data_IF_776934120805
#
_entry.id   IF_776934120805
#
_cell.length_a   1.000
_cell.length_b   1.000
_cell.length_c   1.000
_cell.angle_alpha   90.00
_cell.angle_beta   90.00
_cell.angle_gamma   90.00
#
_symmetry.space_group_name_H-M   'P 1'
#
loop_
_entity.id
_entity.type
_entity.pdbx_description
1 polymer ?
#
# COMPACT_ATOMS: atom_id res chain seq x y z
N UNK A 1 -0.19 -15.48 48.47
CA UNK A 1 0.55 -16.56 48.76
C UNK A 1 -1.04 -17.57 48.40
N UNK A 2 -0.39 -18.01 47.06
CA UNK A 2 -1.08 -19.22 47.01
C UNK A 2 -0.87 -20.69 47.36
N UNK A 3 -1.70 -21.18 48.31
CA UNK A 3 -1.40 -22.19 48.77
C UNK A 3 -1.56 -23.59 48.50
N UNK A 4 -0.40 -23.72 47.16
CA UNK A 4 -0.43 -25.07 46.84
C UNK A 4 0.42 -26.12 47.36
N UNK A 5 0.33 -26.73 48.58
CA UNK A 5 1.13 -27.63 49.35
C UNK A 5 1.80 -28.45 48.53
N UNK A 6 3.05 -28.51 48.53
CA UNK A 6 3.61 -29.49 47.77
C UNK A 6 3.48 -31.02 47.86
N UNK A 7 2.73 -31.76 47.38
CA UNK A 7 2.79 -33.12 47.22
C UNK A 7 3.97 -33.85 47.83
N UNK A 8 5.30 -33.53 47.29
CA UNK A 8 6.41 -34.09 46.98
C UNK A 8 7.85 -33.26 47.81
N UNK A 9 8.21 -33.91 48.91
CA UNK A 9 9.43 -33.16 49.22
C UNK A 9 10.77 -32.81 48.36
N UNK A 10 11.11 -31.97 47.78
CA UNK A 10 12.22 -32.35 46.80
C UNK A 10 13.23 -31.22 47.47
N UNK A 11 14.85 -30.83 46.98
CA UNK A 11 15.45 -31.08 47.54
C UNK A 11 15.33 -29.61 46.70
N UNK A 12 16.68 -28.67 47.43
CA UNK A 12 16.37 -26.98 47.23
C UNK A 12 16.89 -26.58 45.89
N UNK A 13 17.26 -27.19 45.06
CA UNK A 13 17.59 -27.44 43.62
C UNK A 13 16.44 -28.17 42.57
N UNK A 14 15.58 -28.76 43.48
CA UNK A 14 14.27 -29.31 42.64
C UNK A 14 14.42 -30.96 41.89
N UNK A 15 15.85 -31.19 42.07
CA UNK A 15 16.65 -32.17 41.27
C UNK A 15 16.21 -34.06 41.81
N UNK A 16 16.12 -33.66 43.13
CA UNK A 16 16.12 -35.32 44.24
C UNK A 16 15.00 -34.78 44.77
N UNK A 17 14.11 -36.21 44.85
CA UNK A 17 12.86 -36.17 45.84
C UNK A 17 13.69 -37.18 47.05
N UNK A 18 12.82 -36.39 48.02
CA UNK A 18 13.68 -36.91 49.22
C UNK A 18 14.97 -37.40 49.81
N UNK A 19 16.12 -36.19 49.20
CA UNK A 19 17.15 -36.41 50.01
C UNK A 19 17.62 -36.76 50.83
N UNK A 20 18.13 -37.81 50.77
CA UNK A 20 19.29 -38.09 52.12
C UNK A 20 19.85 -37.27 52.49
N UNK A 21 19.75 -37.34 53.98
CA UNK A 21 20.66 -36.24 54.69
C UNK A 21 22.54 -37.15 54.67
N UNK A 22 22.89 -36.40 54.68
CA UNK A 22 24.86 -36.94 55.02
C UNK A 22 25.45 -36.24 55.41
N UNK A 23 26.09 -36.44 56.70
CA UNK A 23 26.92 -36.01 57.54
C UNK A 23 27.53 -34.78 56.94
N UNK A 24 27.89 -33.26 57.15
CA UNK A 24 28.29 -32.72 56.62
C UNK A 24 27.74 -31.74 55.34
N UNK A 25 27.02 -32.05 54.86
CA UNK A 25 25.98 -31.12 53.71
C UNK A 25 24.88 -30.80 54.31
N UNK A 26 24.52 -29.37 53.84
CA UNK A 26 23.52 -28.61 53.99
C UNK A 26 21.90 -29.16 54.69
N UNK A 27 21.26 -29.30 55.15
CA UNK A 27 20.05 -29.69 55.80
C UNK A 27 19.24 -29.39 54.11
N UNK A 28 18.48 -30.35 53.88
CA UNK A 28 17.51 -30.38 52.60
C UNK A 28 18.35 -29.75 51.23
N UNK A 29 19.16 -30.44 51.04
CA UNK A 29 20.33 -30.40 49.89
C UNK A 29 20.68 -31.47 49.37
N UNK A 30 20.65 -31.76 48.40
CA UNK A 30 21.04 -33.03 47.92
C UNK A 30 23.11 -33.20 47.00
N UNK A 31 23.62 -32.14 47.81
CA UNK A 31 25.00 -32.45 47.30
C UNK A 31 25.40 -32.64 46.04
N UNK A 32 24.89 -32.49 44.94
CA UNK A 32 24.78 -32.27 43.25
C UNK A 32 25.08 -30.69 43.34
N UNK A 33 25.72 -30.45 41.90
CA UNK A 33 25.69 -28.87 41.46
C UNK A 33 23.75 -28.81 41.21
N UNK A 34 23.65 -27.54 41.53
CA UNK A 34 22.47 -26.74 41.58
C UNK A 34 21.82 -26.72 40.20
N UNK A 35 22.55 -25.93 39.04
CA UNK A 35 22.11 -26.42 37.91
C UNK A 35 20.84 -25.75 37.48
N UNK A 36 20.26 -24.77 38.36
CA UNK A 36 19.42 -23.81 38.51
C UNK A 36 19.57 -22.63 37.16
N UNK A 37 18.61 -22.23 36.33
CA UNK A 37 18.72 -21.00 35.36
C UNK A 37 17.55 -19.89 35.82
N UNK A 38 18.20 -18.98 36.32
CA UNK A 38 17.34 -17.39 36.43
C UNK A 38 16.95 -16.85 35.29
N UNK A 39 17.84 -16.44 34.48
CA UNK A 39 18.23 -14.85 33.34
C UNK A 39 18.76 -15.45 32.49
N UNK A 40 19.19 -16.11 32.50
CA UNK A 40 20.31 -16.76 31.15
C UNK A 40 20.30 -17.97 31.11
N UNK A 41 20.99 -18.62 29.87
CA UNK A 41 21.07 -20.25 29.33
C UNK A 41 22.32 -21.06 30.29
N UNK A 42 22.50 -20.33 31.34
CA UNK A 42 23.77 -20.94 32.18
C UNK A 42 23.27 -21.48 33.56
N UNK A 43 23.38 -22.92 33.93
CA UNK A 43 22.78 -23.35 34.93
C UNK A 43 24.23 -22.71 36.08
N UNK A 44 23.59 -22.74 37.25
CA UNK A 44 24.19 -22.58 38.55
C UNK A 44 25.57 -23.85 38.96
N UNK A 45 26.98 -23.55 39.15
CA UNK A 45 27.80 -24.21 39.14
C UNK A 45 28.32 -24.57 40.56
N UNK A 46 27.20 -23.71 41.38
CA UNK A 46 26.89 -24.25 42.52
C UNK A 46 26.75 -25.39 43.23
N UNK A 47 27.38 -26.20 44.31
CA UNK A 47 26.43 -27.44 45.02
C UNK A 47 25.05 -26.61 45.40
N UNK A 48 23.86 -28.08 45.69
CA UNK A 48 22.53 -27.69 46.46
C UNK A 48 22.18 -26.36 47.45
N UNK A 49 22.04 -25.07 47.45
CA UNK A 49 22.14 -24.75 48.05
C UNK A 49 20.78 -23.68 48.95
N UNK A 50 20.63 -22.85 49.83
CA UNK A 50 19.56 -22.42 50.38
C UNK A 50 19.59 -21.25 49.49
N UNK A 51 18.03 -20.85 49.11
CA UNK A 51 18.28 -19.21 48.76
C UNK A 51 18.17 -19.15 47.33
N UNK A 52 18.19 -17.95 46.63
CA UNK A 52 18.19 -17.98 45.29
C UNK A 52 19.42 -17.92 44.52
N UNK A 53 19.54 -18.39 43.21
CA UNK A 53 21.22 -18.40 42.83
C UNK A 53 21.71 -17.38 42.51
N UNK A 54 22.83 -17.10 43.01
CA UNK A 54 24.01 -16.22 42.51
C UNK A 54 23.82 -15.81 41.29
N UNK A 55 23.91 -14.14 41.07
CA UNK A 55 24.57 -13.92 39.25
C UNK A 55 25.43 -14.83 38.44
N UNK A 56 25.34 -15.05 37.69
CA UNK A 56 25.76 -16.06 36.42
C UNK A 56 27.28 -15.47 36.13
N UNK A 57 28.25 -16.14 37.03
CA UNK A 57 29.87 -15.84 36.22
C UNK A 57 30.30 -16.01 35.00
N UNK A 58 29.65 -17.02 33.96
CA UNK A 58 30.15 -17.69 33.21
C UNK A 58 30.77 -16.93 32.23
N UNK A 59 31.77 -17.19 31.40
CA UNK A 59 32.30 -15.83 30.75
C UNK A 59 31.26 -16.40 29.37
N UNK A 60 31.39 -14.81 28.55
CA UNK A 60 30.26 -14.56 27.42
C UNK A 60 31.23 -14.12 26.15
N UNK A 61 31.29 -13.57 25.25
CA UNK A 61 31.93 -13.03 24.17
C UNK A 61 30.64 -12.10 24.01
N UNK A 62 31.03 -10.89 24.40
CA UNK A 62 30.17 -9.56 23.95
C UNK A 62 30.99 -8.32 23.05
N UNK A 63 30.25 -8.07 22.13
CA UNK A 63 31.10 -6.93 21.22
C UNK A 63 30.98 -5.51 21.37
N UNK A 64 31.40 -4.74 20.86
CA UNK A 64 30.91 -3.15 21.17
C UNK A 64 29.48 -3.20 20.66
N UNK A 65 29.41 -1.61 20.48
CA UNK A 65 28.02 -1.35 19.52
C UNK A 65 28.60 -1.34 18.20
N UNK A 66 29.24 -1.49 17.60
CA UNK A 66 29.68 -1.90 16.39
C UNK A 66 30.06 -3.12 16.00
N UNK A 67 30.11 -3.80 16.78
CA UNK A 67 30.04 -5.59 16.64
C UNK A 67 31.72 -6.11 15.93
N UNK A 68 32.63 -4.75 16.18
CA UNK A 68 33.91 -5.18 15.41
C UNK A 68 34.66 -5.20 16.16
N UNK A 69 35.13 -5.12 17.64
CA UNK A 69 35.59 -5.75 18.85
C UNK A 69 34.90 -6.32 19.75
N UNK A 70 35.50 -7.47 20.11
CA UNK A 70 34.75 -8.45 21.39
C UNK A 70 35.96 -8.85 22.26
N UNK A 71 35.26 -8.64 23.52
CA UNK A 71 35.74 -9.00 24.43
C UNK A 71 35.05 -10.22 25.76
N UNK A 72 35.83 -10.91 26.35
CA UNK A 72 35.38 -11.95 27.43
C UNK A 72 34.75 -10.97 28.36
N UNK A 73 33.21 -10.86 28.75
CA UNK A 73 32.98 -10.63 29.91
C UNK A 73 32.53 -11.73 30.66
N UNK A 74 32.00 -10.92 32.20
CA UNK A 74 30.95 -12.15 32.77
C UNK A 74 29.76 -11.97 32.60
N UNK A 75 28.73 -12.68 32.16
CA UNK A 75 27.34 -12.93 32.38
C UNK A 75 26.40 -11.73 32.68
N UNK A 76 26.51 -11.96 33.91
CA UNK A 76 25.74 -11.27 34.72
C UNK A 76 26.42 -9.48 34.95
N UNK A 77 27.34 -8.86 34.44
CA UNK A 77 27.91 -8.19 33.84
C UNK A 77 27.09 -7.16 32.88
N UNK A 78 26.40 -5.91 33.53
CA UNK A 78 25.88 -4.88 32.29
C UNK A 78 26.65 -4.37 31.73
N UNK A 79 28.52 -4.61 31.61
CA UNK A 79 28.83 -3.93 31.22
C UNK A 79 28.77 -3.66 29.51
N UNK A 80 28.81 -2.63 29.00
CA UNK A 80 28.75 -2.22 27.60
C UNK A 80 30.35 -1.66 27.82
N UNK A 81 30.45 -1.43 25.94
CA UNK A 81 31.68 -0.81 25.71
C UNK A 81 31.71 -0.59 24.43
N UNK A 82 32.13 1.27 24.20
CA UNK A 82 32.51 1.13 22.50
C UNK A 82 34.22 1.05 22.20
N UNK A 83 34.67 0.60 21.35
CA UNK A 83 35.62 0.58 20.80
C UNK A 83 36.04 1.56 20.12
N UNK A 84 37.46 2.57 19.91
CA UNK A 84 37.83 3.75 19.05
C UNK A 84 37.74 3.84 18.06
N UNK A 85 37.60 2.45 17.17
CA UNK A 85 37.61 2.40 15.88
C UNK A 85 35.94 3.47 15.69
N UNK A 86 36.33 3.78 13.89
CA UNK A 86 35.36 4.19 13.36
C UNK A 86 34.07 2.99 13.13
N UNK A 87 32.98 3.49 13.64
CA UNK A 87 31.83 2.50 13.61
C UNK A 87 31.17 1.77 12.67
N UNK A 88 31.49 2.36 11.31
CA UNK A 88 31.28 1.53 10.14
C UNK A 88 30.04 1.36 9.47
N UNK A 89 28.85 0.73 10.56
CA UNK A 89 27.38 0.52 10.44
C UNK A 89 27.43 1.38 9.67
N UNK A 90 25.88 0.91 8.66
CA UNK A 90 25.26 1.70 7.47
C UNK A 90 24.37 2.91 8.48
N UNK A 91 24.47 4.41 7.83
CA UNK A 91 23.78 5.25 8.27
C UNK A 91 22.15 4.45 8.28
N UNK A 92 21.29 5.62 8.84
CA UNK A 92 20.39 5.43 8.07
C UNK A 92 19.38 5.58 6.89
N UNK A 93 20.73 5.81 6.18
CA UNK A 93 20.18 5.96 4.73
C UNK A 93 20.51 4.17 4.11
N UNK A 94 20.88 3.67 4.59
CA UNK A 94 21.58 2.08 4.23
C UNK A 94 22.62 2.41 2.74
N UNK A 95 23.04 3.11 2.30
CA UNK A 95 24.20 3.40 1.62
C UNK A 95 25.54 3.88 1.92
N UNK A 96 25.62 5.15 3.09
CA UNK A 96 26.47 5.88 3.48
C UNK A 96 27.02 4.64 4.83
N UNK A 97 28.30 4.56 5.11
CA UNK A 97 29.25 4.24 6.09
C UNK A 97 28.86 4.94 7.59
N UNK A 98 28.80 5.07 8.68
CA UNK A 98 29.01 5.88 9.94
C UNK A 98 30.42 6.10 10.20
N UNK A 99 31.04 7.46 9.74
CA UNK A 99 32.36 7.97 9.99
C UNK A 99 32.78 8.26 11.78
N UNK A 100 31.53 8.03 12.39
CA UNK A 100 31.59 8.48 14.18
C UNK A 100 32.31 7.42 14.81
N UNK A 101 32.91 7.47 15.96
CA UNK A 101 34.03 6.89 16.76
C UNK A 101 32.65 5.83 16.92
N UNK A 102 32.59 4.50 17.81
CA UNK A 102 32.26 3.47 18.17
C UNK A 102 30.86 4.27 19.17
N UNK A 103 29.51 3.86 18.92
CA UNK A 103 29.09 4.83 20.16
C UNK A 103 27.75 3.16 20.38
N UNK A 104 27.07 3.17 21.61
CA UNK A 104 25.99 2.52 21.88
C UNK A 104 24.53 3.33 20.93
N UNK A 105 23.77 2.48 20.84
CA UNK A 105 22.24 3.20 20.14
C UNK A 105 22.16 3.12 18.52
N UNK A 106 21.50 4.34 17.94
CA UNK A 106 21.38 3.90 16.49
C UNK A 106 22.16 5.31 15.97
N UNK A 107 22.37 5.36 14.74
CA UNK A 107 23.44 5.85 14.25
C UNK A 107 22.96 7.37 14.00
N UNK A 108 24.26 8.35 14.20
CA UNK A 108 23.40 9.86 13.37
C UNK A 108 23.06 9.63 12.20
N UNK A 109 21.99 10.45 11.54
CA UNK A 109 21.47 10.78 10.44
C UNK A 109 22.71 10.95 9.49
N UNK A 110 22.49 10.53 8.17
CA UNK A 110 22.91 11.00 7.16
C UNK A 110 22.80 12.56 6.96
N UNK A 111 24.11 13.35 6.79
CA UNK A 111 24.08 14.56 5.88
C UNK A 111 24.97 14.16 4.70
N UNK A 112 25.39 13.06 3.70
CA UNK A 112 26.36 13.26 2.62
C UNK A 112 25.42 13.48 1.30
N UNK A 113 25.68 14.56 0.57
CA UNK A 113 25.07 14.66 -0.92
C UNK A 113 25.19 13.21 -1.54
N UNK A 114 24.29 13.35 -2.40
CA UNK A 114 23.83 11.84 -2.91
C UNK A 114 23.77 12.79 -4.59
N UNK A 115 25.00 12.36 -5.33
CA UNK A 115 25.03 12.98 -7.31
C UNK A 115 23.98 11.84 -8.05
N UNK A 116 22.73 12.50 -8.55
CA UNK A 116 22.15 11.69 -9.17
C UNK A 116 22.39 12.00 -10.95
N UNK A 117 22.33 11.06 -11.56
CA UNK A 117 22.20 11.68 -12.94
C UNK A 117 21.24 11.36 -13.78
N UNK A 118 20.41 12.19 -14.53
CA UNK A 118 19.09 11.26 -15.47
C UNK A 118 19.41 10.41 -15.96
N UNK A 119 18.29 9.30 -16.39
CA UNK A 119 18.61 8.22 -17.12
C UNK A 119 18.98 8.68 -18.56
N UNK A 120 18.09 10.16 -18.27
CA UNK A 120 18.25 10.64 -20.34
C UNK A 120 19.88 11.44 -20.29
N UNK A 121 20.53 12.22 -19.89
CA UNK A 121 21.92 12.36 -19.42
C UNK A 121 21.94 14.11 -19.45
N UNK A 122 20.54 14.68 -19.67
CA UNK A 122 20.86 15.61 -19.91
C UNK A 122 20.73 16.71 -18.48
N UNK A 123 20.48 16.38 -17.08
CA UNK A 123 20.36 16.92 -16.26
C UNK A 123 20.71 15.90 -14.56
N UNK A 124 21.75 16.41 -13.99
CA UNK A 124 22.23 16.27 -12.70
C UNK A 124 21.68 17.04 -11.83
N UNK A 125 21.89 16.05 -10.51
CA UNK A 125 20.87 17.00 -9.29
C UNK A 125 21.69 15.97 -7.82
N UNK A 126 22.29 17.10 -7.09
CA UNK A 126 22.88 16.65 -5.52
C UNK A 126 21.19 17.00 -4.88
N UNK A 127 21.05 15.24 -3.90
CA UNK A 127 20.47 15.59 -3.49
C UNK A 127 21.11 15.09 -1.68
N UNK A 128 20.53 16.27 -0.53
CA UNK A 128 21.09 15.58 0.25
C UNK A 128 20.10 14.39 0.67
N UNK A 129 21.43 13.70 1.61
CA UNK A 129 20.34 12.05 1.59
C UNK A 129 19.96 12.13 3.64
N UNK A 130 17.97 11.92 2.91
CA UNK A 130 17.37 12.62 4.04
C UNK A 130 16.62 10.97 4.99
N UNK A 131 17.99 9.95 4.58
CA UNK A 131 17.52 9.10 5.59
C UNK A 131 16.63 7.86 4.82
N UNK A 132 15.76 8.19 3.67
CA UNK A 132 14.56 7.51 3.34
C UNK A 132 15.62 7.18 2.38
N UNK A 133 15.18 6.17 1.92
CA UNK A 133 16.06 5.06 0.21
C UNK A 133 15.09 5.58 -0.39
N UNK A 134 15.66 6.22 -1.56
CA UNK A 134 15.10 6.38 -2.85
C UNK A 134 14.64 5.27 -3.05
N UNK A 135 12.95 4.94 -3.12
CA UNK A 135 12.70 3.78 -4.17
C UNK A 135 13.52 3.77 -4.63
N UNK A 136 13.58 2.27 -5.27
CA UNK A 136 14.38 1.32 -6.34
C UNK A 136 13.67 1.85 -7.56
N UNK A 137 12.26 2.12 -7.60
CA UNK A 137 10.78 2.69 -8.39
C UNK A 137 11.11 4.18 -8.81
N UNK A 138 12.19 4.66 -8.54
CA UNK A 138 12.42 6.42 -8.58
C UNK A 138 13.46 6.01 -9.55
N UNK A 139 14.48 5.50 -9.83
CA UNK A 139 16.10 5.20 -10.08
C UNK A 139 17.02 4.85 -9.19
N UNK A 140 16.81 4.59 -8.39
CA UNK A 140 17.97 3.45 -7.66
C UNK A 140 19.06 5.14 -6.45
N UNK A 141 19.72 4.90 -6.08
CA UNK A 141 20.68 5.79 -5.61
C UNK A 141 21.28 7.36 -6.11
N UNK A 142 21.81 6.68 -7.47
CA UNK A 142 22.70 7.40 -8.38
C UNK A 142 21.85 7.84 -10.08
N UNK A 143 21.09 7.34 -9.99
CA UNK A 143 20.17 8.05 -11.43
C UNK A 143 18.54 8.15 -11.09
N UNK A 144 17.93 8.72 -12.09
CA UNK A 144 16.56 9.41 -11.42
C UNK A 144 15.66 10.15 -13.05
N UNK A 145 14.50 9.68 -13.09
CA UNK A 145 13.52 9.70 -13.55
C UNK A 145 13.16 11.39 -13.91
N UNK A 146 13.26 12.15 -15.12
CA UNK A 146 13.24 13.67 -14.88
C UNK A 146 11.97 13.93 -15.32
N UNK A 147 11.29 13.14 -15.95
CA UNK A 147 9.77 12.94 -16.13
C UNK A 147 9.44 13.96 -17.34
N UNK A 148 10.67 14.49 -18.05
CA UNK A 148 10.50 14.80 -19.56
C UNK A 148 10.88 14.05 -20.81
N UNK A 149 10.18 14.54 -21.72
CA UNK A 149 10.39 13.10 -22.64
C UNK A 149 11.38 12.70 -22.88
N UNK A 150 12.01 11.67 -23.61
CA UNK A 150 12.85 10.64 -24.13
C UNK A 150 13.57 11.52 -24.66
N UNK A 151 14.92 12.04 -25.01
CA UNK A 151 15.93 12.52 -25.88
C UNK A 151 16.23 11.62 -26.25
N UNK A 152 16.01 10.21 -26.61
CA UNK A 152 16.33 9.15 -27.53
C UNK A 152 15.45 8.45 -27.95
N UNK A 153 15.75 8.10 -29.45
CA UNK A 153 15.11 7.25 -30.47
C UNK A 153 14.74 5.89 -29.57
N UNK A 154 13.89 5.84 -30.02
CA UNK A 154 13.21 4.08 -29.99
C UNK A 154 14.47 3.33 -30.45
N UNK A 155 14.73 1.80 -30.45
CA UNK A 155 15.61 0.96 -30.62
C UNK A 155 15.93 0.58 -31.90
N UNK A 156 14.88 1.05 -33.23
CA UNK A 156 15.23 1.17 -34.43
C UNK A 156 15.85 2.22 -34.89
N UNK A 157 16.70 3.65 -34.20
CA UNK A 157 17.54 4.93 -34.50
C UNK A 157 16.66 5.55 -35.55
N UNK A 158 15.89 5.61 -36.05
CA UNK A 158 14.94 6.62 -36.57
C UNK A 158 13.49 7.28 -35.95
N UNK A 159 12.71 6.59 -35.24
CA UNK A 159 11.30 7.37 -34.72
C UNK A 159 12.08 7.26 -33.09
N UNK A 160 11.08 8.89 -32.88
CA UNK A 160 11.34 9.93 -31.23
C UNK A 160 11.24 8.58 -30.66
N UNK A 161 11.07 8.74 -29.15
CA UNK A 161 10.71 8.05 -28.37
C UNK A 161 9.90 9.24 -27.47
N UNK A 162 8.30 8.66 -27.57
CA UNK A 162 7.34 9.32 -27.08
C UNK A 162 6.58 9.65 -25.42
N UNK A 163 8.12 8.53 -25.01
CA UNK A 163 7.78 8.21 -23.45
C UNK A 163 8.17 9.25 -22.55
N UNK A 164 8.09 9.48 -21.24
CA UNK A 164 8.78 10.53 -20.95
C UNK A 164 10.05 9.68 -19.86
N UNK A 165 10.91 10.27 -19.48
CA UNK A 165 12.63 9.58 -19.15
C UNK A 165 11.96 8.34 -18.45
N UNK A 166 12.43 7.01 -18.68
CA UNK A 166 12.85 5.98 -18.31
C UNK A 166 14.35 5.43 -18.38
N UNK A 167 14.58 4.64 -17.34
CA UNK A 167 15.97 3.73 -17.47
C UNK A 167 15.99 3.16 -18.92
N UNK A 168 17.26 3.30 -19.19
CA UNK A 168 17.66 2.11 -21.27
C UNK A 168 17.70 0.64 -20.36
N UNK A 169 17.53 0.07 -21.66
CA UNK A 169 17.27 0.69 -23.24
C UNK A 169 16.00 1.23 -23.57
N UNK A 170 15.76 2.15 -24.69
CA UNK A 170 14.76 2.63 -25.31
C UNK A 170 13.86 1.55 -25.59
N UNK A 171 12.34 1.57 -25.64
CA UNK A 171 11.71 0.45 -26.48
C UNK A 171 12.01 -0.12 -27.48
N UNK A 172 11.62 -1.00 -28.31
CA UNK A 172 11.17 -1.37 -29.56
C UNK A 172 10.60 -0.40 -30.42
N UNK A 173 10.87 -0.26 -31.47
CA UNK A 173 9.43 0.37 -32.28
C UNK A 173 8.50 -0.42 -32.81
N UNK A 174 6.81 -0.32 -32.36
CA UNK A 174 6.20 -1.26 -32.96
C UNK A 174 5.97 -1.36 -34.58
N UNK A 175 6.75 -0.10 -35.45
CA UNK A 175 6.68 -0.74 -36.73
C UNK A 175 8.09 -1.56 -36.97
N UNK A 176 8.81 -1.71 -36.47
CA UNK A 176 9.92 -2.83 -36.27
C UNK A 176 9.39 -4.20 -37.27
N UNK A 177 10.16 -4.68 -37.94
CA UNK A 177 9.89 -6.09 -38.62
C UNK A 177 9.64 -6.88 -37.73
N UNK A 178 10.43 -6.99 -36.95
CA UNK A 178 11.10 -7.86 -35.77
C UNK A 178 9.75 -7.77 -34.85
N UNK A 179 8.79 -6.50 -34.46
CA UNK A 179 7.86 -6.52 -33.77
C UNK A 179 6.65 -6.76 -34.41
N UNK A 180 6.31 -6.29 -35.78
CA UNK A 180 5.57 -6.88 -36.33
C UNK A 180 5.51 -7.81 -37.00
N UNK A 181 5.19 -9.04 -36.61
CA UNK A 181 5.46 -10.31 -37.07
C UNK A 181 4.10 -10.55 -37.69
N UNK A 182 2.81 -9.81 -37.44
CA UNK A 182 1.53 -10.18 -38.18
C UNK A 182 1.16 -8.83 -38.45
N UNK A 183 -0.14 -8.81 -39.16
CA UNK A 183 -0.21 -8.31 -40.23
C UNK A 183 -1.06 -7.17 -38.91
N UNK A 184 -1.53 -5.88 -39.24
CA UNK A 184 -2.41 -4.86 -37.91
C UNK A 184 -3.82 -5.09 -37.90
N UNK A 185 -4.45 -6.24 -39.05
CA UNK A 185 -5.44 -7.21 -38.13
C UNK A 185 -5.33 -8.40 -37.37
N UNK A 186 -4.27 -8.44 -37.14
CA UNK A 186 -3.26 -10.25 -36.09
C UNK A 186 -4.05 -11.29 -37.06
N UNK A 187 -4.61 -11.55 -38.00
CA UNK A 187 -5.11 -12.40 -38.95
C UNK A 187 -3.93 -13.49 -39.36
N UNK A 188 -2.85 -12.83 -40.22
CA UNK A 188 -2.24 -13.37 -41.01
C UNK A 188 -0.71 -12.98 -40.66
N UNK A 189 0.28 -13.86 -40.68
CA UNK A 189 2.12 -13.14 -40.42
C UNK A 189 2.38 -12.66 -41.85
N UNK A 190 3.15 -11.84 -41.77
CA UNK A 190 3.56 -10.76 -42.81
C UNK A 190 4.73 -11.44 -43.49
N UNK A 191 4.75 -11.76 -44.62
CA UNK A 191 5.60 -12.46 -45.74
C UNK A 191 7.20 -11.99 -44.94
N UNK A 192 8.24 -13.01 -44.63
CA UNK A 192 9.64 -12.96 -44.33
C UNK A 192 10.25 -11.93 -45.48
N UNK A 193 10.69 -10.48 -44.67
CA UNK A 193 11.88 -10.01 -46.27
C UNK A 193 10.66 -8.90 -47.34
N UNK A 194 9.26 -8.72 -46.43
CA UNK A 194 8.25 -7.91 -47.22
C UNK A 194 8.73 -6.25 -47.03
N UNK A 195 9.13 -6.40 -45.38
CA UNK A 195 9.65 -4.61 -44.64
C UNK A 195 11.09 -5.13 -44.76
N UNK A 196 12.08 -3.78 -44.69
CA UNK A 196 13.45 -4.46 -44.09
C UNK A 196 13.95 -2.85 -43.19
N UNK A 197 12.79 -1.90 -43.08
CA UNK A 197 12.82 -0.92 -42.38
C UNK A 197 11.43 -0.27 -41.21
N UNK A 198 11.54 0.25 -40.65
CA UNK A 198 9.84 0.54 -40.15
C UNK A 198 9.48 1.57 -41.12
N UNK A 199 9.97 2.43 -41.68
CA UNK A 199 9.67 3.32 -42.29
C UNK A 199 9.22 2.46 -43.54
N UNK A 200 9.02 1.26 -43.97
CA UNK A 200 8.59 0.72 -45.43
C UNK A 200 7.44 0.76 -44.93
N UNK A 201 6.08 0.73 -46.22
CA UNK A 201 4.89 0.59 -45.84
C UNK A 201 3.95 -0.35 -45.05
N UNK A 202 3.08 -0.18 -44.56
CA UNK A 202 2.66 -1.58 -43.48
C UNK A 202 1.79 -2.49 -44.07
N UNK A 203 2.21 -3.43 -44.66
CA UNK A 203 1.72 -4.72 -45.32
C UNK A 203 0.37 -5.20 -45.02
N UNK A 204 -0.59 -5.01 -45.84
CA UNK A 204 -1.77 -4.75 -45.02
C UNK A 204 -2.26 -6.52 -45.88
N UNK A 205 -2.74 -7.39 -45.18
CA UNK A 205 -2.78 -8.88 -45.71
C UNK A 205 -4.13 -9.11 -47.00
N UNK A 206 -5.06 -8.27 -47.14
CA UNK A 206 -5.70 -8.27 -48.28
C UNK A 206 -6.91 -8.97 -47.40
N UNK A 207 -7.00 -10.03 -46.44
CA UNK A 207 -7.66 -10.79 -45.60
C UNK A 207 -8.40 -9.49 -45.60
N UNK A 208 -10.09 -10.07 -44.98
CA UNK A 208 -11.51 -9.14 -43.97
C UNK A 208 -11.12 -9.05 -42.62
N UNK A 209 -10.68 -7.81 -42.28
CA UNK A 209 -10.37 -7.14 -41.47
C UNK A 209 -11.15 -8.07 -39.77
N UNK A 210 -12.30 -8.20 -39.72
CA UNK A 210 -12.99 -9.24 -38.71
C UNK A 210 -12.91 -7.75 -37.67
N UNK A 211 -12.07 -6.76 -37.66
CA UNK A 211 -11.84 -5.92 -36.22
C UNK A 211 -13.49 -5.71 -35.62
N UNK A 212 -13.15 -5.76 -34.56
CA UNK A 212 -14.79 -5.47 -33.69
C UNK A 212 -14.81 -3.85 -33.67
N UNK A 213 -15.90 -3.60 -34.04
CA UNK A 213 -16.49 -2.17 -34.20
C UNK A 213 -16.88 -1.62 -32.93
N UNK A 214 -16.93 -0.41 -32.90
CA UNK A 214 -17.57 0.53 -31.57
C UNK A 214 -19.10 0.11 -31.52
N UNK A 215 -19.33 -0.49 -32.84
CA UNK A 215 -21.50 -0.25 -33.18
C UNK A 215 -21.99 -2.13 -32.97
N UNK A 216 -22.70 -1.75 -32.57
CA UNK A 216 -23.55 -2.89 -31.76
C UNK A 216 -23.34 -3.74 -30.10
N UNK A 217 -24.49 -4.17 -29.79
CA UNK A 217 -24.85 -4.40 -28.64
C UNK A 217 -23.24 -5.01 -27.73
N UNK A 218 -22.60 -4.99 -26.29
CA UNK A 218 -21.79 -5.49 -26.22
C UNK A 218 -21.33 -7.28 -25.93
N UNK A 219 -23.04 -8.04 -26.30
CA UNK A 219 -22.70 -9.20 -26.75
C UNK A 219 -22.85 -9.75 -28.08
N UNK A 220 -23.09 -8.24 -28.97
CA UNK A 220 -22.85 -8.74 -30.53
C UNK A 220 -22.33 -7.27 -31.10
N UNK A 221 -21.14 -7.29 -30.55
CA UNK A 221 -20.66 -6.25 -31.59
C UNK A 221 -20.32 -6.19 -33.26
N UNK A 222 -20.70 -5.27 -33.67
CA UNK A 222 -20.79 -5.49 -35.38
C UNK A 222 -18.81 -5.95 -35.71
N UNK A 223 -18.37 -6.64 -36.76
CA UNK A 223 -17.78 -7.23 -37.60
C UNK A 223 -17.38 -6.28 -38.44
N UNK A 224 -15.73 -5.52 -38.58
CA UNK A 224 -15.79 -5.08 -40.14
C UNK A 224 -15.16 -6.45 -40.95
N UNK A 225 -16.34 -6.19 -41.96
CA UNK A 225 -16.72 -6.72 -43.44
C UNK A 225 -15.62 -6.38 -44.64
N UNK A 226 -14.64 -5.04 -44.51
CA UNK A 226 -13.99 -4.55 -45.57
C UNK A 226 -12.54 -5.45 -45.53
N UNK A 227 -11.88 -5.37 -46.60
CA UNK A 227 -10.85 -6.15 -46.72
C UNK A 227 -9.72 -5.13 -45.20
N UNK A 228 -8.31 -5.66 -45.13
CA UNK A 228 -7.46 -5.19 -44.73
C UNK A 228 -6.85 -3.99 -44.42
N UNK A 229 -7.08 -3.04 -44.22
CA UNK A 229 -7.11 -1.06 -44.77
C UNK A 229 -5.92 -0.80 -43.27
N UNK A 230 -5.69 0.59 -43.81
CA UNK A 230 -4.95 1.25 -42.82
C UNK A 230 -6.01 2.13 -42.18
N UNK A 231 -5.32 2.46 -41.14
CA UNK A 231 -6.03 3.47 -40.20
C UNK A 231 -7.86 2.94 -39.59
N UNK A 232 -8.65 3.97 -39.18
CA UNK A 232 -10.13 3.77 -38.49
C UNK A 232 -10.41 2.63 -39.54
N UNK A 233 -11.59 1.84 -39.10
CA UNK A 233 -12.44 1.01 -39.93
C UNK A 233 -13.69 1.80 -40.74
N UNK A 234 -13.94 1.87 -42.01
CA UNK A 234 -14.95 2.08 -42.00
C UNK A 234 -16.30 2.22 -41.67
N UNK A 235 -17.35 2.89 -41.30
CA UNK A 235 -18.33 2.73 -41.04
C UNK A 235 -19.29 1.68 -41.06
N UNK A 236 -19.75 1.14 -40.60
CA UNK A 236 -20.90 0.01 -40.62
C UNK A 236 -22.13 0.45 -41.14
N UNK A 237 -22.45 -0.68 -42.44
CA UNK A 237 -24.44 -0.55 -42.76
C UNK A 237 -25.43 -1.20 -41.76
N UNK A 238 -24.67 -1.93 -40.32
CA UNK A 238 -25.91 -2.01 -39.37
C UNK A 238 -26.43 -1.21 -38.89
N UNK A 239 -27.12 -1.68 -38.14
CA UNK A 239 -27.93 -0.87 -36.85
C UNK A 239 -27.71 -1.39 -35.49
N UNK A 240 -27.46 -0.63 -34.81
CA UNK A 240 -27.19 -0.67 -33.37
C UNK A 240 -28.61 -0.18 -32.62
N UNK A 241 -29.28 -1.37 -31.63
CA UNK A 241 -29.94 -1.73 -30.84
C UNK A 241 -29.52 -0.59 -29.60
N UNK A 242 -29.62 1.10 -28.91
CA UNK A 242 -29.40 1.50 -28.17
C UNK A 242 -29.67 1.45 -27.07
N UNK A 243 -29.57 0.88 -25.80
CA UNK A 243 -30.08 1.31 -24.46
C UNK A 243 -29.55 2.90 -23.80
N UNK A 244 -30.89 3.14 -23.44
CA UNK A 244 -30.77 4.38 -22.71
C UNK A 244 -29.55 4.01 -21.28
N UNK A 245 -28.79 4.60 -20.93
CA UNK A 245 -28.17 4.25 -19.80
C UNK A 245 -29.14 4.39 -18.29
N UNK A 246 -30.28 4.94 -18.70
CA UNK A 246 -31.45 4.88 -17.33
C UNK A 246 -32.37 3.46 -17.77
N UNK A 247 -32.40 2.87 -18.48
CA UNK A 247 -32.86 1.56 -19.35
C UNK A 247 -34.50 2.04 -19.65
N UNK A 248 -34.70 2.91 -19.66
CA UNK A 248 -36.12 3.46 -19.86
C UNK A 248 -36.88 3.52 -21.46
N UNK A 249 -35.66 3.26 -22.16
CA UNK A 249 -36.00 3.49 -23.58
C UNK A 249 -35.04 2.68 -24.80
N UNK A 250 -35.31 1.85 -25.71
CA UNK A 250 -34.24 1.78 -26.92
C UNK A 250 -34.56 2.03 -27.62
N UNK A 251 -33.40 2.50 -28.30
CA UNK A 251 -33.26 2.89 -29.88
C UNK A 251 -32.53 2.73 -30.76
N UNK A 252 -32.99 2.36 -31.97
CA UNK A 252 -32.20 1.98 -33.12
C UNK A 252 -31.64 2.97 -33.96
N UNK A 253 -30.28 2.58 -34.21
CA UNK A 253 -29.53 4.03 -34.32
C UNK A 253 -28.56 2.81 -35.62
N UNK A 254 -28.51 3.80 -36.67
CA UNK A 254 -27.61 3.42 -37.56
C UNK A 254 -26.26 3.62 -37.65
N UNK A 255 -25.44 2.18 -37.67
CA UNK A 255 -23.89 2.88 -37.18
C UNK A 255 -23.34 3.81 -38.09
N UNK A 256 -23.58 4.68 -39.15
CA UNK A 256 -23.12 5.75 -39.53
C UNK A 256 -23.28 6.92 -38.76
N UNK A 257 -23.89 6.86 -38.30
CA UNK A 257 -24.42 8.32 -37.58
C UNK A 257 -24.35 7.44 -35.48
N UNK A 258 -23.78 6.73 -35.77
CA UNK A 258 -23.64 6.33 -34.29
C UNK A 258 -22.19 7.09 -33.85
N UNK A 259 -21.82 8.69 -33.10
CA UNK A 259 -21.09 9.16 -32.36
C UNK A 259 -20.92 8.89 -31.42
N UNK A 260 -20.14 7.42 -30.60
CA UNK A 260 -19.79 6.66 -29.73
C UNK A 260 -20.05 6.16 -28.87
N UNK A 261 -20.26 5.37 -28.02
CA UNK A 261 -20.21 4.60 -27.43
C UNK A 261 -22.05 4.21 -27.35
N UNK A 262 -22.54 3.20 -27.56
CA UNK A 262 -24.03 3.33 -27.31
C UNK A 262 -24.25 3.19 -25.89
N UNK A 263 -23.86 2.91 -24.85
CA UNK A 263 -24.20 3.04 -23.80
C UNK A 263 -23.99 4.09 -23.13
N UNK A 264 -23.66 5.18 -23.24
CA UNK A 264 -23.45 6.49 -22.95
C UNK A 264 -25.03 7.00 -23.72
N UNK A 265 -25.64 6.82 -24.20
CA UNK A 265 -26.83 7.44 -24.76
C UNK A 265 -27.40 7.93 -23.80
N UNK A 266 -28.19 9.08 -23.45
CA UNK A 266 -28.78 9.60 -22.24
C UNK A 266 -30.21 10.62 -23.26
N UNK A 267 -31.71 9.74 -22.38
CA UNK A 267 -32.67 10.23 -22.91
C UNK A 267 -33.31 11.32 -22.69
N UNK A 268 -34.47 12.12 -23.05
CA UNK A 268 -34.76 13.43 -22.34
C UNK A 268 -36.09 12.73 -21.01
N UNK A 269 -36.12 11.52 -20.82
CA UNK A 269 -37.04 11.44 -19.91
C UNK A 269 -36.97 11.69 -18.38
N UNK A 270 -37.47 12.60 -17.66
CA UNK A 270 -37.47 13.00 -16.17
C UNK A 270 -37.87 11.70 -15.59
N UNK A 271 -36.74 11.50 -14.10
CA UNK A 271 -36.95 10.88 -13.32
C UNK A 271 -38.69 10.86 -12.35
N UNK A 272 -39.42 10.02 -12.49
CA UNK A 272 -40.53 9.90 -11.83
C UNK A 272 -40.17 9.43 -10.22
N UNK A 273 -39.16 8.57 -10.04
CA UNK A 273 -39.22 8.07 -9.06
C UNK A 273 -39.40 8.75 -7.69
N UNK A 274 -39.79 8.68 -6.57
CA UNK A 274 -39.88 9.14 -5.02
C UNK A 274 -38.24 9.07 -4.61
N UNK A 275 -37.86 9.94 -3.98
CA UNK A 275 -36.05 10.32 -3.11
C UNK A 275 -36.56 9.54 -1.79
N UNK A 276 -35.87 9.00 -0.88
CA UNK A 276 -35.66 8.65 0.39
C UNK A 276 -36.45 9.07 1.11
N UNK A 277 -37.38 10.31 1.11
CA UNK A 277 -37.91 11.04 1.96
C UNK A 277 -39.75 10.97 1.54
N UNK A 278 -39.56 10.10 0.73
CA UNK A 278 -41.00 9.58 0.83
C UNK A 278 -42.10 10.57 0.15
N UNK A 279 -41.53 11.87 0.23
CA UNK A 279 -42.20 13.29 -0.15
C UNK A 279 -42.11 13.81 -2.01
N UNK A 280 -40.67 13.87 -2.74
CA UNK A 280 -40.22 14.13 -3.42
C UNK A 280 -39.98 13.23 -4.49
N UNK A 281 -40.11 13.92 -5.46
CA UNK A 281 -39.49 13.21 -7.51
C UNK A 281 -38.41 13.69 -7.00
N UNK A 282 -37.61 12.79 -7.78
CA UNK A 282 -36.00 13.05 -8.47
C UNK A 282 -36.23 13.70 -9.58
N UNK A 283 -36.78 14.34 -10.71
CA UNK A 283 -37.01 14.46 -11.62
C UNK A 283 -35.80 15.45 -12.35
N UNK A 284 -34.74 14.38 -12.11
CA UNK A 284 -33.33 14.21 -13.25
C UNK A 284 -34.04 13.95 -14.30
N UNK A 285 -33.19 14.64 -14.87
CA UNK A 285 -33.44 13.57 -17.05
C UNK A 285 -32.08 12.94 -17.12
N UNK A 286 -32.55 11.29 -17.65
CA UNK A 286 -31.85 10.72 -17.34
C UNK A 286 -31.06 10.17 -15.94
N UNK A 287 -31.84 9.79 -14.91
CA UNK A 287 -31.34 9.55 -13.95
C UNK A 287 -30.97 8.00 -13.48
N UNK A 288 -30.05 7.43 -13.38
CA UNK A 288 -29.55 6.04 -13.28
C UNK A 288 -29.50 5.61 -11.26
N UNK A 289 -29.50 6.84 -10.69
CA UNK A 289 -29.57 6.60 -8.98
C UNK A 289 -30.32 5.13 -8.55
N UNK A 290 -29.74 4.54 -8.18
CA UNK A 290 -30.52 3.39 -7.56
C UNK A 290 -31.37 3.87 -6.24
N UNK A 291 -30.57 4.57 -5.11
CA UNK A 291 -30.86 5.78 -4.37
C UNK A 291 -31.09 6.93 -4.42
N UNK A 292 -31.97 7.31 -4.64
CA UNK A 292 -32.19 9.15 -4.56
C UNK A 292 -32.61 9.51 -3.59
N UNK A 293 -31.39 10.47 -3.20
CA UNK A 293 -31.17 11.54 -2.05
C UNK A 293 -31.94 12.59 -1.95
N UNK A 294 -32.76 12.80 -0.84
CA UNK A 294 -33.94 14.43 -1.28
C UNK A 294 -32.22 15.25 -0.67
N UNK A 295 -31.88 16.12 -1.67
CA UNK A 295 -30.79 17.25 -1.24
C UNK A 295 -31.46 18.65 0.10
N UNK A 296 -32.86 18.60 0.20
CA UNK A 296 -34.28 19.31 0.83
C UNK A 296 -33.02 19.59 2.05
N UNK A 297 -33.24 20.10 3.16
CA UNK A 297 -32.78 20.00 4.10
C UNK A 297 -34.32 20.47 5.02
N UNK A 298 -34.60 19.66 6.21
CA UNK A 298 -35.63 18.86 6.81
C UNK A 298 -36.88 20.24 7.52
N UNK A 299 -35.79 21.29 7.82
CA UNK A 299 -36.23 22.57 8.34
C UNK A 299 -37.28 22.37 9.74
N UNK A 300 -38.02 21.35 9.66
CA UNK A 300 -39.05 21.18 10.53
C UNK A 300 -38.59 21.84 11.89
N UNK A 301 -39.66 22.21 12.87
CA UNK A 301 -39.08 22.64 14.60
C UNK A 301 -39.15 21.35 15.02
N UNK A 302 -38.05 21.19 15.81
CA UNK A 302 -37.69 19.96 16.63
C UNK A 302 -38.80 20.05 17.73
N UNK A 303 -38.40 18.95 19.06
CA UNK A 303 -39.44 18.57 19.81
C UNK A 303 -39.36 19.59 20.92
N UNK A 304 -38.20 20.62 20.76
CA UNK A 304 -37.79 21.35 21.84
C UNK A 304 -38.29 22.89 21.24
N UNK A 305 -39.30 22.67 20.45
CA UNK A 305 -39.80 24.04 20.07
C UNK A 305 -39.02 25.26 19.53
N UNK A 306 -37.91 25.25 20.12
CA UNK A 306 -37.00 26.52 19.06
C UNK A 306 -35.85 26.35 18.43
N UNK A 307 -35.39 24.97 18.24
CA UNK A 307 -34.51 24.95 16.97
C UNK A 307 -34.67 23.80 15.69
N UNK A 308 -34.67 24.04 14.82
CA UNK A 308 -35.04 23.73 13.62
C UNK A 308 -33.85 22.45 13.25
N UNK A 309 -34.27 21.57 12.01
CA UNK A 309 -34.13 20.26 11.97
C UNK A 309 -32.89 20.34 10.49
N UNK A 310 -31.83 20.50 10.79
CA UNK A 310 -30.86 21.07 9.64
C UNK A 310 -30.47 19.85 8.79
N UNK A 311 -31.03 18.21 9.07
CA UNK A 311 -30.77 17.21 8.48
C UNK A 311 -31.21 17.53 6.96
N UNK A 312 -30.50 16.80 6.11
CA UNK A 312 -31.38 16.63 4.69
C UNK A 312 -32.73 16.00 4.99
N UNK A 313 -34.11 16.11 4.14
CA UNK A 313 -34.96 15.71 4.31
C UNK A 313 -34.96 14.17 4.24
N UNK A 314 -36.03 13.51 5.41
CA UNK A 314 -35.80 11.96 5.84
C UNK A 314 -37.26 11.95 5.97
N UNK A 315 -37.50 10.06 6.37
CA UNK A 315 -38.38 9.56 6.35
C UNK A 315 -38.24 9.67 8.15
N UNK A 316 -39.71 10.05 9.03
CA UNK A 316 -39.93 9.77 9.96
C UNK A 316 -39.60 10.81 11.10
N UNK A 317 -39.59 11.03 11.96
CA UNK A 317 -39.50 11.51 13.23
C UNK A 317 -38.51 12.16 12.83
N UNK A 318 -38.30 13.51 13.11
CA UNK A 318 -36.92 14.59 13.48
C UNK A 318 -35.88 13.72 14.56
N UNK A 319 -34.76 13.77 14.31
CA UNK A 319 -33.89 13.29 15.86
C UNK A 319 -34.13 14.68 16.92
N UNK A 320 -34.00 14.19 18.27
CA UNK A 320 -33.59 14.56 19.52
C UNK A 320 -33.15 16.57 19.52
N UNK A 321 -33.13 17.30 19.46
CA UNK A 321 -32.52 18.34 19.91
C UNK A 321 -31.46 18.48 20.66
N UNK A 322 -29.97 17.75 20.21
CA UNK A 322 -29.05 17.76 20.91
C UNK A 322 -28.50 19.14 21.93
N UNK A 323 -28.67 20.30 21.45
CA UNK A 323 -28.79 21.61 22.13
C UNK A 323 -29.42 21.29 23.45
N UNK A 324 -30.84 21.11 22.98
CA UNK A 324 -31.30 21.29 24.63
C UNK A 324 -31.53 19.99 25.26
N UNK A 325 -30.84 18.97 24.57
CA UNK A 325 -30.17 17.34 25.40
C UNK A 325 -29.02 17.79 26.91
N UNK A 326 -28.37 18.86 26.06
CA UNK A 326 -27.48 19.72 27.03
C UNK A 326 -27.62 20.04 28.09
N UNK A 327 -28.63 20.76 28.41
CA UNK A 327 -29.28 21.52 29.49
C UNK A 327 -30.35 20.53 30.74
N UNK A 328 -30.06 18.84 30.43
CA UNK A 328 -30.63 17.91 31.26
C UNK A 328 -29.45 17.24 31.90
N UNK A 329 -28.43 17.16 32.00
CA UNK A 329 -27.41 16.27 32.17
C UNK A 329 -26.87 16.83 33.37
N UNK A 330 -27.07 17.51 34.06
CA UNK A 330 -26.46 17.77 35.17
C UNK A 330 -27.14 17.46 36.81
N UNK A 331 -27.53 16.08 36.66
CA UNK A 331 -27.63 15.17 37.56
C UNK A 331 -27.45 13.59 37.27
N UNK A 332 -26.90 12.84 37.72
CA UNK A 332 -26.57 11.36 37.22
C UNK A 332 -25.49 10.62 36.69
N UNK A 333 -24.65 10.71 37.22
CA UNK A 333 -23.09 9.31 36.94
C UNK A 333 -21.88 10.34 37.01
N UNK A 334 -21.19 11.08 37.66
CA UNK A 334 -19.57 10.48 37.68
C UNK A 334 -19.27 9.23 37.94
N UNK A 335 -18.69 8.45 36.85
CA UNK A 335 -17.30 7.93 37.33
C UNK A 335 -16.66 7.62 36.05
N UNK A 336 -15.57 8.29 35.86
CA UNK A 336 -13.97 8.41 34.98
C UNK A 336 -13.77 7.51 33.65
N UNK A 337 -13.14 8.72 33.24
CA UNK A 337 -12.31 8.22 32.22
C UNK A 337 -12.61 8.07 30.86
N UNK A 338 -12.63 9.41 30.24
CA UNK A 338 -12.02 9.37 28.74
C UNK A 338 -11.80 10.64 28.43
N UNK A 339 -10.45 11.11 28.30
CA UNK A 339 -9.60 12.42 28.06
C UNK A 339 -9.90 12.79 26.95
N UNK A 340 -10.80 13.57 26.04
CA UNK A 340 -10.75 13.78 24.52
C UNK A 340 -11.40 15.66 25.04
N UNK A 341 -10.31 16.37 24.77
CA UNK A 341 -10.32 17.92 25.18
C UNK A 341 -10.79 18.32 24.02
N UNK A 342 -12.12 18.38 23.62
CA UNK A 342 -12.80 18.81 22.15
C UNK A 342 -12.53 20.93 22.40
N UNK A 343 -11.59 21.13 21.72
CA UNK A 343 -11.94 22.82 21.74
C UNK A 343 -12.97 23.14 20.94
N UNK A 344 -13.82 23.91 21.64
CA UNK A 344 -15.15 24.34 21.33
C UNK A 344 -13.90 26.31 20.99
N UNK A 345 -13.69 26.12 19.66
CA UNK A 345 -13.44 27.51 19.45
C UNK A 345 -14.93 28.33 19.41
N UNK A 346 -15.10 29.63 19.97
CA UNK A 346 -15.54 30.75 19.72
C UNK A 346 -14.88 31.46 18.97
N UNK A 347 -16.03 32.46 18.36
CA UNK A 347 -15.73 33.00 17.32
C UNK A 347 -15.95 32.87 15.69
#
# INVERSE_FOLDING_TARGET
VTQNIPTEYRCMCGKVNDPQWVRGDTPHCCGQVCGKRKDCPHGCTLLCHPGACPPCCANVERSCGCGRTSRIVICSSSVTFDCEDVCGRALNCGLHPCTSVCHQGPCPPCDKSIHQTCHCGRTDRDLTCDGHTVPPEMGGPTSYSCGSRCPHNLSCGKHPCHMTCHPPPCPPCPLSPSVLVKCQCGKEDVPPGSRSSCEDPVVLCGSVCDKELNCGQSEARHRCKAKCHEGPCPPCDGVTSVLCRCHAMAKDIDCKDLTGNPEDTKCQKRCTKKRNCGKHKCNQQCCIEVEHICPLVCNKTLSCGKHKCERLCHKGHCPICLAASKCLNQTIYMSSSCNFRCHCCFW
#
